data_IF_218178688123
#
_entry.id   IF_218178688123
#
_cell.length_a   1.000
_cell.length_b   1.000
_cell.length_c   1.000
_cell.angle_alpha   90.00
_cell.angle_beta   90.00
_cell.angle_gamma   90.00
#
_symmetry.space_group_name_H-M   'P 1'
#
loop_
_entity.id
_entity.type
_entity.pdbx_description
1 polymer ?
#
# COMPACT_ATOMS: atom_id res chain seq x y z
N UNK A 1 7.44 -25.32 6.27
CA UNK A 1 7.33 -24.04 5.09
C UNK A 1 7.37 -23.12 6.04
N UNK A 2 8.48 -21.96 6.63
CA UNK A 2 8.77 -20.91 7.48
C UNK A 2 7.98 -19.84 6.31
N UNK A 3 6.73 -19.55 6.59
CA UNK A 3 5.91 -18.39 6.03
C UNK A 3 7.06 -17.08 5.90
N UNK A 4 7.41 -16.82 4.93
CA UNK A 4 8.59 -15.31 5.08
C UNK A 4 7.82 -14.26 5.55
N UNK A 5 7.85 -13.78 6.17
CA UNK A 5 6.55 -12.97 6.93
C UNK A 5 7.31 -11.45 6.21
N UNK A 6 6.26 -10.97 5.30
CA UNK A 6 6.84 -9.65 4.71
C UNK A 6 6.66 -8.51 5.53
N UNK A 7 8.37 -7.76 5.55
CA UNK A 7 8.26 -6.96 7.32
C UNK A 7 7.90 -5.77 6.24
N UNK A 8 8.08 -4.80 7.56
CA UNK A 8 7.62 -3.82 7.04
C UNK A 8 8.55 -3.19 5.98
N UNK A 9 9.60 -2.57 6.00
CA UNK A 9 10.76 -2.50 4.75
C UNK A 9 10.42 -3.06 3.24
N UNK A 10 10.08 -4.27 3.41
CA UNK A 10 9.50 -5.11 1.92
C UNK A 10 7.99 -4.35 1.81
N UNK A 11 7.47 -4.33 2.70
CA UNK A 11 6.08 -3.53 2.51
C UNK A 11 5.87 -2.14 1.59
N UNK A 12 6.64 -1.82 2.24
CA UNK A 12 7.11 -0.26 1.77
C UNK A 12 7.64 -0.53 0.44
N UNK A 13 8.61 -1.25 -0.01
CA UNK A 13 9.34 -1.39 -1.66
C UNK A 13 8.46 -2.13 -2.27
N UNK A 14 7.62 -2.92 -2.07
CA UNK A 14 6.30 -3.50 -2.45
C UNK A 14 5.61 -2.65 -2.97
N UNK A 15 4.88 -1.73 -1.92
CA UNK A 15 3.58 -0.47 -2.73
C UNK A 15 4.80 0.67 -3.31
N UNK A 16 5.92 0.88 -3.34
CA UNK A 16 6.74 2.02 -4.07
C UNK A 16 6.83 1.79 -5.58
N UNK A 17 7.04 0.28 -5.65
CA UNK A 17 7.36 -0.41 -7.27
C UNK A 17 5.88 -0.43 -7.55
N UNK A 18 4.68 -0.88 -6.89
CA UNK A 18 3.15 -0.97 -7.59
C UNK A 18 2.91 0.54 -8.18
N UNK A 19 3.29 1.74 -7.35
CA UNK A 19 2.82 3.05 -7.52
C UNK A 19 3.93 3.31 -8.74
N UNK A 20 4.81 3.21 -8.91
CA UNK A 20 5.91 4.01 -9.70
C UNK A 20 5.67 2.76 -11.48
N UNK A 21 4.75 1.13 -11.27
CA UNK A 21 4.50 0.38 -12.38
C UNK A 21 3.42 1.19 -12.89
N UNK A 22 2.34 1.14 -12.43
CA UNK A 22 1.36 2.10 -12.49
C UNK A 22 1.24 3.51 -13.12
N UNK A 23 2.25 4.27 -12.61
CA UNK A 23 2.55 5.79 -13.09
C UNK A 23 1.74 6.06 -12.38
N UNK A 24 1.31 5.93 -11.13
CA UNK A 24 0.57 6.67 -10.09
C UNK A 24 1.37 8.05 -9.64
N UNK A 25 1.23 9.31 -9.48
CA UNK A 25 2.43 10.33 -9.17
C UNK A 25 2.28 10.20 -7.77
N UNK A 26 2.99 10.34 -6.49
CA UNK A 26 3.10 10.38 -5.66
C UNK A 26 4.47 11.31 -4.71
N UNK A 27 4.21 12.00 -3.77
CA UNK A 27 5.16 13.23 -2.78
C UNK A 27 5.66 11.80 -1.83
N UNK A 28 7.12 11.33 -2.28
CA UNK A 28 7.71 10.91 -1.35
C UNK A 28 7.94 10.74 0.06
N UNK A 29 8.19 11.88 0.57
CA UNK A 29 8.29 12.32 1.98
C UNK A 29 7.09 11.94 2.66
N UNK A 30 5.61 11.75 1.76
CA UNK A 30 4.67 11.62 2.58
C UNK A 30 4.30 10.29 2.74
N UNK A 31 4.93 8.59 2.62
CA UNK A 31 4.92 7.82 2.33
C UNK A 31 4.86 7.30 4.17
N UNK A 32 3.95 6.71 4.03
CA UNK A 32 3.77 6.06 5.54
C UNK A 32 3.13 4.73 5.54
N UNK A 33 3.84 3.44 6.68
CA UNK A 33 3.36 2.55 6.44
C UNK A 33 2.90 2.22 7.98
N UNK A 34 1.79 1.40 7.95
CA UNK A 34 0.87 1.28 8.96
C UNK A 34 0.65 -0.61 8.97
N UNK A 35 0.83 -1.77 10.02
CA UNK A 35 0.62 -2.46 10.16
C UNK A 35 -1.03 -2.97 10.81
N UNK A 36 -1.74 -3.79 9.85
CA UNK A 36 -3.15 -3.50 10.08
C UNK A 36 -3.59 -5.22 10.43
N UNK A 37 -4.30 -5.06 11.74
CA UNK A 37 -4.91 -6.39 12.14
C UNK A 37 -6.03 -6.57 12.17
N UNK A 38 -6.89 -7.10 11.61
CA UNK A 38 -8.47 -7.55 11.66
C UNK A 38 -8.80 -6.73 10.54
N UNK A 39 -8.20 -5.97 9.69
CA UNK A 39 -8.40 -5.58 8.38
C UNK A 39 -8.68 -6.43 7.39
N UNK A 40 -9.81 -6.36 6.70
CA UNK A 40 -10.15 -7.39 5.46
C UNK A 40 -9.33 -7.25 4.47
N UNK A 41 -8.15 -7.79 3.98
CA UNK A 41 -7.29 -7.08 2.93
C UNK A 41 -7.98 -8.04 1.45
N UNK A 42 -7.43 -7.57 0.34
CA UNK A 42 -7.95 -8.02 -0.80
C UNK A 42 -7.78 -9.84 -0.99
N UNK A 43 -6.72 -9.94 -1.04
CA UNK A 43 -6.57 -11.60 -0.55
C UNK A 43 -6.88 -12.59 0.16
N UNK A 44 -8.33 -11.71 1.42
CA UNK A 44 -8.70 -12.75 2.04
C UNK A 44 -8.36 -12.50 3.45
N UNK A 45 -7.07 -12.35 3.45
CA UNK A 45 -6.23 -12.10 5.07
C UNK A 45 -6.41 -10.62 5.68
N UNK A 46 -6.61 -11.87 6.90
CA UNK A 46 -6.82 -10.42 7.95
C UNK A 46 -6.04 -9.82 8.89
N UNK A 47 -4.82 -9.59 8.00
CA UNK A 47 -3.41 -9.17 8.92
C UNK A 47 -2.70 -8.86 7.59
N UNK A 48 -1.73 -7.46 7.54
CA UNK A 48 -1.18 -7.42 6.18
C UNK A 48 -0.60 -5.43 6.82
N UNK A 49 -0.11 -5.19 5.60
CA UNK A 49 0.61 -3.07 5.37
C UNK A 49 -0.60 -2.85 4.79
N UNK A 50 -0.65 -1.69 5.59
CA UNK A 50 -1.27 -0.57 4.61
C UNK A 50 -0.52 0.65 4.13
N UNK A 51 0.13 0.94 3.36
CA UNK A 51 1.05 1.93 2.91
C UNK A 51 0.26 3.00 2.32
N UNK A 52 0.47 4.67 2.68
CA UNK A 52 -0.63 5.90 2.43
C UNK A 52 1.00 6.50 1.85
N UNK A 53 0.05 7.16 0.77
CA UNK A 53 1.04 8.70 0.24
C UNK A 53 0.34 9.44 -0.28
N UNK A 54 0.60 10.91 0.08
CA UNK A 54 -0.37 12.00 -0.91
C UNK A 54 0.02 11.91 -2.35
N UNK A 55 -1.03 11.95 -3.19
CA UNK A 55 -1.36 12.45 -4.41
C UNK A 55 -0.06 13.53 -5.03
N UNK A 56 0.64 13.17 -6.31
CA UNK A 56 0.53 14.36 -6.99
C UNK A 56 -0.32 15.44 -7.51
N UNK A 57 -0.92 15.95 -7.66
CA UNK A 57 -2.27 16.24 -7.95
C UNK A 57 -2.68 17.68 -7.20
N UNK A 58 -3.25 18.48 -8.36
CA UNK A 58 -3.84 19.82 -7.54
C UNK A 58 -4.37 19.77 -6.53
N UNK A 59 -4.32 21.06 -5.48
CA UNK A 59 -4.97 21.00 -4.38
C UNK A 59 -6.38 21.07 -3.84
N UNK A 60 -7.09 21.19 -5.03
CA UNK A 60 -8.56 20.81 -4.88
C UNK A 60 -9.14 19.54 -5.58
N UNK A 61 -8.15 18.89 -5.73
CA UNK A 61 -8.34 16.82 -6.52
C UNK A 61 -8.09 16.59 -5.09
N UNK A 62 -9.83 15.28 -5.45
CA UNK A 62 -10.48 14.36 -4.42
C UNK A 62 -9.99 12.98 -5.11
N UNK A 63 -9.50 11.95 -4.71
CA UNK A 63 -9.02 11.83 -3.72
C UNK A 63 -7.25 12.27 -3.68
N UNK A 64 -6.43 13.21 -2.32
CA UNK A 64 -5.48 13.63 -2.50
C UNK A 64 -4.33 12.42 -1.75
N UNK A 65 -5.06 11.70 -1.80
CA UNK A 65 -4.33 10.47 -0.98
C UNK A 65 -4.80 9.10 -1.23
N UNK A 66 -3.78 8.38 -1.57
CA UNK A 66 -4.08 6.93 -2.39
C UNK A 66 -3.43 5.82 -0.93
N UNK A 67 -4.02 4.38 -0.99
CA UNK A 67 -3.39 3.75 -0.05
C UNK A 67 -3.59 2.11 -1.07
N UNK A 68 -2.46 1.75 -0.50
CA UNK A 68 -2.12 0.23 -1.03
C UNK A 68 -1.94 -0.59 0.16
N UNK A 69 -2.90 -1.83 -0.22
CA UNK A 69 -2.55 -3.02 0.48
C UNK A 69 -1.43 -3.89 0.05
N UNK A 70 -0.96 -4.38 1.42
CA UNK A 70 0.09 -5.66 0.76
C UNK A 70 0.40 -6.28 2.05
N UNK A 71 -0.06 -8.03 1.24
CA UNK A 71 -0.30 -8.74 2.46
C UNK A 71 0.93 -9.17 3.03
N UNK A 72 1.03 -9.57 4.61
CA UNK A 72 2.10 -9.73 4.91
C UNK A 72 2.56 -11.80 4.77
N UNK A 73 1.75 -12.31 4.00
CA UNK A 73 1.23 -14.07 3.64
C UNK A 73 1.93 -14.26 2.65
N UNK A 74 2.17 -13.45 1.43
CA UNK A 74 2.30 -13.84 0.01
C UNK A 74 2.89 -12.59 -0.74
N UNK A 75 2.94 -11.50 -0.31
CA UNK A 75 3.40 -10.31 -0.67
C UNK A 75 2.58 -9.97 -1.92
N UNK A 76 0.92 -10.50 -1.62
CA UNK A 76 0.32 -9.32 -3.02
C UNK A 76 0.40 -7.85 -2.94
N UNK A 77 -0.12 -7.10 -3.56
CA UNK A 77 -0.02 -5.90 -3.78
C UNK A 77 -1.26 -5.22 -4.09
N UNK A 78 -2.37 -4.86 -3.49
CA UNK A 78 -3.35 -4.08 -4.07
C UNK A 78 -3.93 -2.83 -3.77
N UNK A 79 -3.96 -1.77 -4.88
CA UNK A 79 -4.51 -0.33 -4.95
C UNK A 79 -6.08 -0.62 -5.25
N UNK A 80 -6.82 -0.13 -3.61
CA UNK A 80 -8.24 -0.27 -3.97
C UNK A 80 -8.41 1.18 -4.94
N UNK A 81 -9.37 0.10 -5.95
CA UNK A 81 -9.94 1.42 -6.52
C UNK A 81 -10.62 2.50 -5.95
N UNK A 82 -10.36 3.95 -6.61
CA UNK A 82 -10.43 5.30 -6.03
C UNK A 82 -12.06 4.65 -6.73
N UNK A 83 -12.72 4.77 -5.41
CA UNK A 83 -14.24 5.10 -6.19
C UNK A 83 -14.67 6.57 -6.49
#
# INVERSE_FOLDING_TARGET
>A
MKSEKFDKKIAMELAINKLNHDKIPYIPDTLVCFYMEKYKFHDGFRSGWLVSAKLNVAENFEPDTIFVEVSEHNGTVYIPSLL
#
